data_IF_343364872685
#
_entry.id   IF_343364872685
#
_cell.length_a   1.000
_cell.length_b   1.000
_cell.length_c   1.000
_cell.angle_alpha   90.00
_cell.angle_beta   90.00
_cell.angle_gamma   90.00
#
_symmetry.space_group_name_H-M   'P 1'
#
loop_
_entity.id
_entity.type
_entity.pdbx_description
1 polymer ?
#
# COMPACT_ATOMS: atom_id res chain seq x y z
N UNK A 1 6.79 -20.94 24.14
CA UNK A 1 7.55 -20.46 23.02
C UNK A 1 6.61 -19.23 23.04
N UNK A 2 7.33 -18.05 22.65
CA UNK A 2 6.48 -16.60 23.06
C UNK A 2 5.40 -17.12 21.30
N UNK A 3 4.35 -16.58 21.58
CA UNK A 3 3.92 -16.94 20.11
C UNK A 3 4.22 -15.27 19.88
N UNK A 4 4.69 -15.06 18.15
CA UNK A 4 4.74 -13.53 17.41
C UNK A 4 3.80 -12.91 17.51
N UNK A 5 3.57 -11.90 17.89
CA UNK A 5 2.29 -10.79 17.97
C UNK A 5 2.26 -10.32 16.07
N UNK A 6 1.10 -10.05 16.16
CA UNK A 6 0.53 -8.92 14.69
C UNK A 6 0.87 -7.91 15.22
N UNK A 7 2.18 -7.26 13.92
CA UNK A 7 2.33 -5.82 14.30
C UNK A 7 1.60 -4.93 13.23
N UNK A 8 0.92 -3.84 13.56
CA UNK A 8 0.14 -3.09 12.51
C UNK A 8 1.21 -2.14 11.93
N UNK A 9 0.81 -2.32 10.43
CA UNK A 9 1.54 -1.15 10.09
C UNK A 9 1.11 -0.52 8.98
N UNK A 10 -0.24 0.13 9.52
CA UNK A 10 -1.49 0.68 8.98
C UNK A 10 -1.35 2.40 8.79
N UNK A 11 -1.29 3.26 8.19
CA UNK A 11 -1.39 4.94 8.96
C UNK A 11 -3.39 4.60 9.44
N UNK A 12 -3.59 5.40 11.36
CA UNK A 12 -4.45 5.68 11.41
C UNK A 12 -5.30 6.80 10.23
N UNK A 13 -6.51 6.42 9.92
CA UNK A 13 -7.91 6.95 9.44
C UNK A 13 -8.26 7.89 10.25
N UNK A 14 -8.24 9.26 9.95
CA UNK A 14 -9.02 10.40 10.81
C UNK A 14 -9.29 12.00 10.33
N UNK A 15 -9.42 12.57 10.63
CA UNK A 15 -9.81 13.55 9.66
C UNK A 15 -9.16 14.82 9.91
N UNK A 16 -7.61 14.71 10.33
CA UNK A 16 -6.30 15.17 10.10
C UNK A 16 -5.49 14.38 8.48
N UNK A 17 -5.84 13.22 8.50
CA UNK A 17 -5.47 12.40 7.24
C UNK A 17 -5.17 13.32 6.30
N UNK A 18 -3.67 13.16 5.68
CA UNK A 18 -3.52 13.83 4.47
C UNK A 18 -4.50 12.95 3.45
N UNK A 19 -4.42 13.46 2.42
CA UNK A 19 -5.27 13.25 1.04
C UNK A 19 -4.13 13.89 -0.02
N UNK A 20 -4.34 12.85 -1.54
CA UNK A 20 -3.90 13.62 -2.37
C UNK A 20 -4.44 15.39 -3.34
N UNK A 21 -3.47 15.83 -3.88
CA UNK A 21 -3.91 17.69 -3.53
C UNK A 21 -5.56 17.60 -4.62
N UNK A 22 -6.96 17.98 -4.05
CA UNK A 22 -7.56 17.99 -4.55
C UNK A 22 -8.74 16.89 -4.52
N UNK A 23 -8.37 16.09 -3.92
CA UNK A 23 -8.97 14.36 -3.88
C UNK A 23 -10.27 14.94 -2.44
N UNK A 24 -11.11 13.77 -2.43
CA UNK A 24 -11.45 13.19 -1.76
C UNK A 24 -11.62 13.20 -0.13
N UNK A 25 -11.67 14.74 0.63
CA UNK A 25 -11.09 14.27 2.01
C UNK A 25 -11.34 13.09 3.22
N UNK A 26 -11.04 12.28 3.65
CA UNK A 26 -11.40 11.99 4.77
C UNK A 26 -12.28 11.99 5.58
N UNK A 27 -13.82 11.49 5.74
CA UNK A 27 -14.76 11.93 7.26
C UNK A 27 -15.40 11.25 7.26
N UNK A 28 -14.98 10.51 9.04
CA UNK A 28 -16.26 9.54 9.43
C UNK A 28 -17.04 10.91 10.68
N UNK A 29 -18.10 10.90 10.84
CA UNK A 29 -19.29 11.64 11.58
C UNK A 29 -19.97 10.49 11.90
N UNK A 30 -20.59 11.04 13.25
CA UNK A 30 -22.17 10.29 13.80
C UNK A 30 -23.18 11.67 13.34
N UNK A 31 -23.52 10.64 12.59
CA UNK A 31 -24.76 11.38 11.52
C UNK A 31 -26.21 10.97 12.27
N UNK A 32 -25.92 9.92 13.43
CA UNK A 32 -27.56 9.64 14.36
C UNK A 32 -26.73 9.83 16.00
N UNK A 33 -26.52 10.22 16.59
CA UNK A 33 -26.44 9.42 18.19
C UNK A 33 -26.86 8.85 18.98
N UNK A 34 -26.18 8.04 19.94
CA UNK A 34 -27.43 7.17 20.69
C UNK A 34 -28.14 7.67 21.54
N UNK A 35 -27.82 8.92 21.42
CA UNK A 35 -28.77 9.98 22.76
C UNK A 35 -30.05 10.66 21.91
N UNK A 36 -29.90 10.44 20.49
CA UNK A 36 -31.08 10.95 19.28
C UNK A 36 -31.62 9.71 19.10
N UNK A 37 -30.81 8.30 18.61
CA UNK A 37 -31.18 6.93 18.66
C UNK A 37 -32.03 6.07 19.48
N UNK A 38 -31.74 6.12 20.77
CA UNK A 38 -32.29 5.82 21.76
C UNK A 38 -31.32 4.03 22.04
N UNK A 39 -30.35 4.14 21.59
CA UNK A 39 -29.75 2.89 21.14
C UNK A 39 -27.79 2.65 20.82
N UNK A 40 -28.03 3.45 19.81
CA UNK A 40 -26.34 3.48 18.73
C UNK A 40 -25.90 4.73 18.20
N UNK A 41 -24.68 4.83 17.93
CA UNK A 41 -24.34 5.68 17.37
C UNK A 41 -24.52 5.10 15.53
N UNK A 42 -24.89 5.90 14.88
CA UNK A 42 -24.41 5.61 13.53
C UNK A 42 -23.74 6.23 12.77
N UNK A 43 -22.82 6.10 12.38
CA UNK A 43 -21.42 6.65 11.28
C UNK A 43 -21.86 6.69 10.10
N UNK A 44 -20.79 7.78 9.29
CA UNK A 44 -21.04 7.65 7.98
C UNK A 44 -19.68 7.94 8.02
N UNK A 45 -18.88 7.23 6.56
CA UNK A 45 -17.67 7.65 6.47
C UNK A 45 -17.53 7.66 4.72
N UNK A 46 -16.79 8.88 4.34
CA UNK A 46 -16.59 9.68 2.95
C UNK A 46 -15.15 9.58 2.73
N UNK A 47 -14.37 9.03 1.86
CA UNK A 47 -12.91 9.24 1.92
C UNK A 47 -12.52 8.58 0.31
N UNK A 48 -11.35 9.12 -0.12
CA UNK A 48 -10.69 8.42 -1.08
C UNK A 48 -10.63 7.34 -1.21
N UNK A 49 -10.44 6.47 -2.17
CA UNK A 49 -10.16 5.00 -2.15
C UNK A 49 -8.46 4.91 -1.76
N UNK A 50 -7.42 6.04 -2.34
CA UNK A 50 -6.22 6.37 -2.11
C UNK A 50 -6.03 6.81 -0.41
N UNK A 51 -6.79 6.81 0.22
CA UNK A 51 -6.19 7.68 1.68
C UNK A 51 -6.04 6.81 2.64
N UNK A 52 -4.70 6.69 3.38
CA UNK A 52 -3.78 6.24 3.71
C UNK A 52 -3.62 4.73 3.42
N UNK A 53 -3.46 3.44 4.17
CA UNK A 53 -2.71 2.29 3.65
C UNK A 53 -3.48 1.44 2.96
N UNK A 54 -3.65 1.21 1.67
CA UNK A 54 -4.30 1.41 0.53
C UNK A 54 -3.42 0.13 -0.82
N UNK A 55 -4.58 -0.62 -1.06
CA UNK A 55 -4.13 -1.27 -2.37
C UNK A 55 -4.85 -0.52 -3.98
N UNK A 56 -3.76 -0.73 -4.85
CA UNK A 56 -4.65 -0.46 -6.19
C UNK A 56 -5.06 -1.73 -6.98
N UNK A 57 -6.06 -1.48 -7.72
CA UNK A 57 -6.10 -2.42 -8.57
C UNK A 57 -6.14 -1.62 -10.03
N UNK A 58 -6.16 -2.56 -11.08
CA UNK A 58 -5.58 -2.36 -12.32
C UNK A 58 -6.67 -0.84 -13.21
N UNK A 59 -7.62 -0.95 -12.20
CA UNK A 59 -8.73 0.17 -13.29
C UNK A 59 -8.18 1.54 -13.00
N UNK A 60 -7.41 1.62 -11.63
CA UNK A 60 -7.13 2.97 -11.06
C UNK A 60 -6.24 3.35 -12.46
N UNK A 61 -5.87 3.39 -13.20
CA UNK A 61 -4.25 3.77 -14.23
C UNK A 61 -5.00 3.22 -15.49
N UNK A 62 -6.09 2.22 -16.13
CA UNK A 62 -6.12 1.66 -17.00
C UNK A 62 -7.51 1.55 -17.07
N UNK A 63 -8.59 1.89 -18.08
CA UNK A 63 -9.55 2.20 -18.03
C UNK A 63 -10.70 0.48 -18.41
N UNK A 64 -9.66 -0.51 -19.09
CA UNK A 64 -10.20 -1.48 -19.15
C UNK A 64 -9.37 -2.36 -17.91
N UNK A 65 -8.83 -1.91 -16.88
CA UNK A 65 -8.21 -3.14 -15.78
C UNK A 65 -9.59 -3.53 -14.89
N UNK A 66 -8.65 -4.55 -14.14
CA UNK A 66 -9.32 -5.57 -13.47
C UNK A 66 -9.87 -4.56 -11.98
N UNK A 67 -11.11 -4.55 -11.56
CA UNK A 67 -11.95 -3.80 -10.56
C UNK A 67 -11.25 -4.68 -9.20
N UNK A 68 -11.35 -3.89 -8.03
CA UNK A 68 -10.64 -4.36 -6.57
C UNK A 68 -11.10 -6.28 -6.47
N UNK A 69 -12.66 -6.39 -6.61
CA UNK A 69 -13.52 -7.99 -6.56
C UNK A 69 -12.45 -8.96 -7.63
N UNK A 70 -12.30 -8.55 -8.68
CA UNK A 70 -11.60 -9.37 -9.51
C UNK A 70 -10.00 -9.54 -9.34
N UNK A 71 -9.74 -8.89 -8.43
CA UNK A 71 -7.89 -9.27 -7.68
C UNK A 71 -7.52 -11.31 -6.89
N UNK A 72 -6.90 -11.84 -6.89
CA UNK A 72 -6.67 -12.62 -6.56
C UNK A 72 -6.50 -12.43 -5.10
N UNK A 73 -7.02 -12.82 -4.07
CA UNK A 73 -6.95 -13.15 -3.12
C UNK A 73 -5.39 -13.17 -2.35
N UNK A 74 -5.18 -14.55 -2.86
CA UNK A 74 -4.37 -15.42 -2.34
C UNK A 74 -2.73 -14.52 -2.50
N UNK A 75 -2.80 -12.87 -2.88
CA UNK A 75 -1.68 -11.91 -3.49
C UNK A 75 -1.56 -11.33 -2.14
N UNK A 76 -2.49 -10.93 -1.64
CA UNK A 76 -2.67 -10.42 -0.49
C UNK A 76 -2.53 -10.63 0.81
N UNK A 77 -1.98 -11.90 1.06
CA UNK A 77 -2.03 -13.25 2.32
C UNK A 77 -0.37 -13.87 2.44
N UNK A 78 0.36 -14.07 3.41
CA UNK A 78 1.32 -14.32 2.89
C UNK A 78 2.93 -13.93 3.78
N UNK A 79 3.91 -15.16 3.19
CA UNK A 79 5.35 -14.51 2.87
C UNK A 79 5.49 -13.07 2.53
N UNK A 80 6.32 -12.58 2.93
CA UNK A 80 6.65 -10.86 2.55
C UNK A 80 7.72 -10.68 3.25
N UNK A 81 8.99 -10.02 2.48
CA UNK A 81 10.33 -8.98 3.09
C UNK A 81 9.95 -8.11 3.10
N UNK A 82 10.82 -7.52 4.05
CA UNK A 82 10.96 -6.09 4.54
C UNK A 82 12.75 -5.64 4.20
N UNK A 83 12.59 -4.79 3.35
CA UNK A 83 13.90 -4.37 3.04
C UNK A 83 14.15 -3.02 3.32
N UNK A 84 15.26 -2.24 3.83
CA UNK A 84 15.85 -0.83 3.79
C UNK A 84 16.48 -0.54 2.33
N UNK A 85 15.61 0.60 1.62
CA UNK A 85 16.18 1.59 0.90
C UNK A 85 16.12 2.67 0.63
N UNK A 86 16.46 3.46 2.19
CA UNK A 86 16.26 4.86 2.27
C UNK A 86 17.39 5.39 1.72
N UNK A 87 17.34 6.93 1.88
CA UNK A 87 18.12 7.75 1.04
C UNK A 87 18.29 7.40 -0.52
N UNK A 88 17.55 6.90 -1.16
CA UNK A 88 17.65 6.58 -2.34
C UNK A 88 16.56 7.59 -2.97
N UNK A 89 16.67 8.42 -3.93
CA UNK A 89 15.95 9.04 -4.68
C UNK A 89 15.03 8.51 -5.56
N UNK A 90 15.15 7.00 -6.27
CA UNK A 90 14.57 6.50 -6.91
C UNK A 90 15.16 4.79 -6.83
N UNK A 91 14.30 4.00 -6.66
CA UNK A 91 14.39 2.67 -6.52
C UNK A 91 14.24 2.05 -8.46
N UNK A 92 15.13 1.16 -8.20
CA UNK A 92 15.13 -0.07 -9.59
C UNK A 92 16.06 -1.16 -9.91
N UNK A 93 16.01 -1.71 -10.40
CA UNK A 93 16.70 -3.10 -10.63
C UNK A 93 18.21 -3.03 -9.99
N UNK A 94 18.88 -1.64 -10.51
CA UNK A 94 20.62 -1.47 -9.97
C UNK A 94 20.46 -1.34 -8.27
N UNK A 95 19.79 -0.81 -7.47
CA UNK A 95 19.69 -0.85 -5.84
C UNK A 95 19.19 -1.89 -5.20
N UNK A 96 18.35 -3.12 -5.84
CA UNK A 96 18.00 -4.09 -5.53
C UNK A 96 18.66 -5.50 -5.83
N UNK A 97 19.63 -5.49 -6.85
CA UNK A 97 19.82 -6.50 -7.43
C UNK A 97 21.30 -7.13 -6.28
N UNK A 98 21.56 -6.14 -5.34
CA UNK A 98 22.35 -6.11 -4.02
C UNK A 98 21.41 -7.15 -2.76
N UNK A 99 20.62 -6.96 -2.99
CA UNK A 99 19.46 -8.36 -2.23
C UNK A 99 19.44 -9.79 -2.23
N UNK A 100 19.54 -10.48 -1.94
CA UNK A 100 19.18 -11.89 -1.72
C UNK A 100 17.55 -11.82 -1.99
N UNK A 101 16.48 -11.63 -2.92
CA UNK A 101 15.32 -11.81 -3.49
C UNK A 101 15.15 -13.67 -3.96
N UNK A 102 15.70 -14.58 -3.80
CA UNK A 102 15.16 -15.86 -4.20
C UNK A 102 14.07 -16.50 -3.03
N UNK A 103 12.83 -16.67 -3.81
CA UNK A 103 11.50 -17.49 -2.82
C UNK A 103 10.46 -16.32 -2.32
N UNK A 104 11.53 -15.09 -2.25
CA UNK A 104 10.27 -14.24 -2.25
C UNK A 104 9.25 -13.87 -2.89
N UNK A 105 7.83 -14.25 -2.57
CA UNK A 105 6.50 -13.56 -2.97
C UNK A 105 6.15 -12.30 -3.21
N UNK A 106 6.21 -11.25 -2.04
CA UNK A 106 5.69 -9.94 -1.57
C UNK A 106 7.20 -9.02 -0.63
N UNK A 107 7.08 -7.98 -1.13
CA UNK A 107 8.43 -7.13 -1.15
C UNK A 107 7.93 -5.87 -0.58
N UNK A 108 8.34 -5.38 0.64
CA UNK A 108 7.81 -4.25 1.32
C UNK A 108 9.03 -3.08 1.57
N UNK A 109 9.06 -2.14 0.98
CA UNK A 109 10.23 -1.34 0.69
C UNK A 109 10.14 -0.31 1.90
N UNK A 110 10.98 -0.51 2.79
CA UNK A 110 10.93 1.22 3.60
C UNK A 110 12.22 2.03 3.10
N UNK A 111 11.61 3.16 2.92
CA UNK A 111 11.98 4.49 1.94
C UNK A 111 12.51 5.52 3.51
N UNK A 112 11.41 5.34 4.60
CA UNK A 112 11.98 6.33 5.42
C UNK A 112 11.57 7.78 4.92
N UNK A 113 11.07 8.08 4.01
CA UNK A 113 11.17 9.66 3.59
C UNK A 113 10.32 10.46 3.84
N UNK A 114 9.20 10.01 4.44
CA UNK A 114 8.13 10.95 4.53
C UNK A 114 7.76 10.57 6.50
N UNK A 115 6.76 9.59 6.42
CA UNK A 115 6.21 8.94 7.57
C UNK A 115 5.15 9.62 8.40
N UNK A 116 5.14 10.79 7.94
CA UNK A 116 3.88 11.94 8.72
C UNK A 116 2.66 11.55 7.96
N UNK A 117 1.76 10.91 8.44
CA UNK A 117 -0.01 10.58 8.02
C UNK A 117 -0.62 11.57 7.50
N UNK A 118 -0.59 12.76 8.12
CA UNK A 118 -1.26 14.29 8.36
C UNK A 118 -0.69 15.26 7.19
N UNK A 119 0.04 14.66 7.00
CA UNK A 119 1.34 16.02 5.81
C UNK A 119 1.04 15.27 4.69
N UNK A 120 0.67 15.84 3.34
CA UNK A 120 1.22 15.38 2.37
C UNK A 120 2.69 15.38 1.31
N UNK A 121 3.46 14.25 1.15
CA UNK A 121 4.82 14.78 1.07
C UNK A 121 4.69 15.65 -0.58
N UNK A 122 5.63 16.37 -0.44
CA UNK A 122 6.16 17.51 -1.97
C UNK A 122 7.01 16.70 -3.02
N UNK A 123 7.70 15.46 -2.61
CA UNK A 123 8.53 14.70 -3.03
C UNK A 123 8.49 13.34 -2.43
N UNK A 124 8.71 12.28 -3.00
CA UNK A 124 8.76 10.74 -2.56
C UNK A 124 10.22 10.21 -3.66
N UNK A 125 10.56 9.10 -3.29
CA UNK A 125 11.42 8.25 -3.90
C UNK A 125 10.33 7.26 -4.65
N UNK A 126 10.62 7.31 -5.83
CA UNK A 126 9.78 6.34 -7.00
C UNK A 126 10.20 5.27 -7.48
N UNK A 127 9.64 4.19 -7.91
CA UNK A 127 9.94 3.06 -8.46
C UNK A 127 10.25 3.28 -9.96
N UNK A 128 11.54 2.78 -10.91
CA UNK A 128 12.05 2.94 -12.02
C UNK A 128 11.22 1.45 -12.96
N UNK A 129 10.74 1.83 -14.06
CA UNK A 129 10.01 1.26 -14.98
C UNK A 129 11.25 -0.11 -15.20
N UNK A 130 11.86 -0.39 -14.68
CA UNK A 130 13.02 -1.51 -14.79
C UNK A 130 13.22 -2.52 -13.61
N UNK A 131 12.38 -2.07 -12.70
CA UNK A 131 12.18 -3.35 -11.79
C UNK A 131 11.43 -4.40 -12.02
N UNK A 132 10.19 -3.83 -12.12
CA UNK A 132 9.07 -4.91 -12.66
C UNK A 132 9.55 -5.83 -13.47
N UNK A 133 10.30 -5.94 -14.31
CA UNK A 133 10.84 -7.54 -15.35
C UNK A 133 11.85 -7.98 -13.76
N UNK A 134 12.33 -7.37 -13.37
CA UNK A 134 13.56 -7.84 -12.25
C UNK A 134 12.96 -8.49 -10.95
N UNK A 135 11.85 -7.82 -10.87
CA UNK A 135 10.99 -9.05 -9.03
C UNK A 135 9.91 -9.71 -9.96
N UNK A 136 9.53 -9.76 -11.44
CA UNK A 136 8.85 -10.79 -12.11
C UNK A 136 9.83 -11.70 -12.11
N UNK A 137 10.60 -11.64 -12.60
CA UNK A 137 11.60 -12.94 -12.84
C UNK A 137 11.90 -13.44 -11.59
N UNK A 138 11.94 -13.10 -10.30
CA UNK A 138 12.11 -13.61 -8.82
C UNK A 138 10.75 -14.17 -8.35
N UNK A 139 9.46 -13.93 -9.05
CA UNK A 139 8.56 -14.75 -8.59
C UNK A 139 7.91 -13.88 -7.48
N UNK A 140 8.28 -12.40 -7.54
CA UNK A 140 7.31 -11.54 -6.63
C UNK A 140 6.26 -10.94 -7.23
N UNK A 141 4.99 -11.15 -6.70
CA UNK A 141 3.37 -10.85 -6.74
C UNK A 141 2.81 -9.65 -6.48
N UNK A 142 3.78 -8.75 -5.41
CA UNK A 142 3.13 -8.11 -4.51
C UNK A 142 4.13 -6.97 -4.27
N UNK A 143 4.49 -5.67 -4.15
CA UNK A 143 5.14 -4.99 -3.57
C UNK A 143 4.42 -3.88 -2.81
N UNK A 144 4.87 -3.45 -1.57
CA UNK A 144 4.86 -2.48 -0.91
C UNK A 144 5.45 -1.11 -0.76
N UNK A 145 5.07 0.05 -0.55
CA UNK A 145 5.55 1.03 -0.57
C UNK A 145 5.50 2.24 1.05
N UNK A 146 6.36 2.33 1.67
CA UNK A 146 5.89 3.61 3.21
C UNK A 146 5.71 4.94 2.61
N UNK A 147 5.67 4.99 1.27
CA UNK A 147 4.98 6.20 0.50
C UNK A 147 3.67 6.24 -0.17
N UNK A 148 2.80 7.84 -0.44
CA UNK A 148 1.86 7.26 -1.01
C UNK A 148 1.43 6.88 -2.56
N UNK A 149 2.54 6.89 -3.24
CA UNK A 149 2.91 6.54 -4.69
C UNK A 149 4.26 5.69 -5.16
N UNK A 150 3.96 5.18 -6.51
CA UNK A 150 5.02 4.13 -6.60
C UNK A 150 5.83 5.21 -7.90
N UNK A 151 5.11 6.12 -8.32
CA UNK A 151 5.75 6.34 -9.41
C UNK A 151 5.66 8.37 -8.99
N UNK A 152 6.29 9.37 -9.43
CA UNK A 152 6.81 10.78 -8.97
C UNK A 152 5.53 10.97 -8.75
N UNK A 153 5.22 11.90 -7.91
CA UNK A 153 3.85 12.56 -7.64
C UNK A 153 2.69 13.88 -8.67
N UNK A 154 3.75 13.90 -9.56
CA UNK A 154 3.41 14.71 -10.54
C UNK A 154 3.52 13.82 -12.05
N UNK A 155 4.01 12.79 -12.12
CA UNK A 155 3.72 11.87 -13.33
C UNK A 155 2.22 12.05 -13.48
N UNK A 156 2.37 12.05 -15.20
CA UNK A 156 1.11 11.44 -15.61
C UNK A 156 0.92 9.97 -16.41
N UNK A 157 2.09 9.68 -16.67
CA UNK A 157 2.41 8.95 -17.55
C UNK A 157 2.45 6.93 -16.61
N UNK A 158 2.62 7.49 -15.41
CA UNK A 158 1.96 6.05 -14.14
C UNK A 158 3.37 4.87 -14.54
N UNK A 159 4.34 5.41 -15.16
CA UNK A 159 5.65 4.02 -15.91
C UNK A 159 5.67 2.86 -14.37
N UNK A 160 5.56 3.20 -13.72
CA UNK A 160 5.86 2.25 -12.33
C UNK A 160 4.28 1.42 -12.34
N UNK A 161 3.19 1.97 -12.16
CA UNK A 161 1.87 1.33 -11.99
C UNK A 161 1.73 0.21 -13.43
N UNK A 162 1.96 0.79 -14.60
CA UNK A 162 1.82 0.23 -15.52
C UNK A 162 2.48 -1.14 -16.08
N UNK A 163 4.06 -1.20 -15.33
CA UNK A 163 4.83 -1.86 -15.85
C UNK A 163 4.40 -3.17 -14.96
N UNK A 164 4.35 -2.57 -13.04
CA UNK A 164 4.23 -3.71 -12.27
C UNK A 164 3.07 -4.29 -12.38
N UNK A 165 2.16 -4.12 -12.64
CA UNK A 165 0.53 -5.04 -13.24
C UNK A 165 0.92 -5.42 -14.64
N UNK A 166 1.94 -4.91 -15.72
CA UNK A 166 1.73 -5.78 -16.80
C UNK A 166 2.47 -7.54 -16.60
N UNK A 167 3.21 -7.30 -15.79
CA UNK A 167 4.41 -8.28 -15.09
C UNK A 167 3.30 -8.97 -13.70
N UNK A 168 1.43 -8.76 -13.65
CA UNK A 168 1.77 -9.78 -12.39
C UNK A 168 1.76 -9.25 -11.01
N UNK A 169 2.62 -8.05 -11.14
CA UNK A 169 2.78 -7.33 -9.67
C UNK A 169 1.81 -6.09 -8.99
N UNK A 170 1.29 -6.66 -8.10
CA UNK A 170 0.09 -6.39 -7.02
C UNK A 170 0.81 -4.78 -6.75
N UNK A 171 -0.08 -3.82 -6.23
CA UNK A 171 0.78 -2.54 -5.33
C UNK A 171 -0.04 -2.49 -4.36
N UNK A 172 0.92 -2.18 -2.99
CA UNK A 172 0.43 -1.79 -1.90
C UNK A 172 1.00 -0.57 -1.36
N UNK A 173 0.32 0.86 -0.55
CA UNK A 173 0.77 2.12 -0.54
C UNK A 173 0.80 2.36 0.84
N UNK A 174 1.71 3.95 1.30
CA UNK A 174 1.31 3.69 2.40
C UNK A 174 1.59 3.34 3.35
N UNK A 175 2.65 2.44 3.83
CA UNK A 175 2.67 1.20 4.86
C UNK A 175 3.59 1.87 5.83
N UNK A 176 3.22 1.65 7.26
CA UNK A 176 4.26 2.37 8.26
C UNK A 176 5.36 1.29 8.52
N UNK A 177 6.80 1.36 8.45
CA UNK A 177 7.69 0.77 8.36
C UNK A 177 8.85 0.92 9.33
N UNK A 178 8.79 2.07 10.07
CA UNK A 178 9.99 3.00 10.55
C UNK A 178 10.22 2.08 11.83
N UNK A 179 9.10 1.47 12.59
CA UNK A 179 8.55 0.28 13.96
C UNK A 179 9.17 -0.80 13.66
N UNK A 180 9.11 -1.60 12.36
CA UNK A 180 9.73 -2.89 12.31
C UNK A 180 11.52 -3.02 11.42
N UNK A 181 11.60 -4.17 11.74
CA UNK A 181 12.82 -4.50 11.53
C UNK A 181 13.20 -5.21 9.90
N UNK A 182 14.04 -5.04 9.33
CA UNK A 182 14.15 -6.05 8.21
C UNK A 182 14.18 -7.32 8.59
N UNK A 183 13.82 -8.03 7.24
CA UNK A 183 13.14 -9.43 7.40
C UNK A 183 12.52 -10.14 6.50
N UNK A 184 11.91 -11.34 7.41
CA UNK A 184 11.08 -12.11 6.53
C UNK A 184 9.56 -11.95 7.68
N UNK A 185 8.17 -12.08 7.36
CA UNK A 185 7.02 -11.78 7.92
C UNK A 185 6.29 -12.25 7.33
N UNK A 186 4.91 -13.03 7.89
CA UNK A 186 3.74 -12.94 7.20
C UNK A 186 3.27 -11.47 7.26
N UNK A 187 2.53 -11.51 5.62
CA UNK A 187 1.96 -10.44 5.65
C UNK A 187 0.33 -10.32 6.11
N UNK A 188 -1.04 -9.87 6.14
CA UNK A 188 -1.92 -9.77 5.39
C UNK A 188 -2.41 -8.06 5.25
N UNK A 189 -2.49 -7.80 4.05
CA UNK A 189 -3.07 -6.82 3.38
C UNK A 189 -4.35 -6.50 2.66
N UNK A 190 -5.49 -7.27 3.02
CA UNK A 190 -6.65 -8.00 2.46
C UNK A 190 -7.54 -6.79 1.77
N UNK A 191 -7.77 -6.35 0.18
CA UNK A 191 -8.71 -5.49 -0.16
C UNK A 191 -9.98 -5.91 0.92
N UNK A 192 -10.76 -4.90 0.64
CA UNK A 192 -12.41 -4.61 0.81
C UNK A 192 -12.97 -5.59 -0.38
N UNK A 193 -14.14 -5.79 -0.35
CA UNK A 193 -14.80 -6.78 -1.83
C UNK A 193 -15.97 -5.58 -2.18
N UNK A 194 -15.17 -4.30 -3.01
CA UNK A 194 -15.61 -3.65 -3.68
C UNK A 194 -15.58 -4.26 -5.26
N UNK A 195 -16.73 -4.38 -5.75
CA UNK A 195 -17.06 -4.36 -6.96
C UNK A 195 -16.88 -4.00 -7.99
N UNK A 196 -17.05 -2.65 -7.99
CA UNK A 196 -16.40 -1.78 -9.22
C UNK A 196 -15.30 -0.58 -8.72
N UNK A 197 -14.85 -0.93 -7.55
CA UNK A 197 -13.17 0.29 -7.21
C UNK A 197 -11.83 -0.22 -7.73
N UNK A 198 -11.22 0.88 -7.88
CA UNK A 198 -10.18 1.27 -8.42
C UNK A 198 -8.93 1.09 -7.73
N UNK A 199 -9.54 1.08 -6.12
CA UNK A 199 -8.63 0.33 -5.12
C UNK A 199 -9.06 0.11 -3.95
N UNK A 200 -8.46 -0.04 -2.70
CA UNK A 200 -8.76 -1.06 -1.05
C UNK A 200 -8.10 -0.05 -0.24
N UNK A 201 -8.31 0.80 0.94
CA UNK A 201 -8.11 1.17 2.02
C UNK A 201 -7.61 -0.87 2.26
N UNK A 202 -6.82 -0.78 3.39
CA UNK A 202 -6.57 -2.13 3.60
C UNK A 202 -6.01 -1.82 5.64
N UNK A 203 -6.31 -2.85 6.08
CA UNK A 203 -5.52 -3.17 7.54
C UNK A 203 -4.44 -3.95 7.15
N UNK A 204 -3.31 -3.28 6.80
CA UNK A 204 -2.00 -3.91 6.47
C UNK A 204 -1.20 -4.30 7.91
N UNK A 205 -1.01 -5.69 8.03
CA UNK A 205 0.21 -6.15 9.45
C UNK A 205 0.44 -7.38 8.92
N UNK A 206 1.42 -7.21 9.55
CA UNK A 206 2.38 -8.31 9.39
C UNK A 206 3.17 -9.09 10.70
N UNK A 207 3.76 -10.16 10.67
CA UNK A 207 3.92 -11.24 12.05
C UNK A 207 5.41 -11.99 11.69
N UNK A 208 6.94 -11.67 12.69
CA UNK A 208 7.81 -12.27 12.42
C UNK A 208 7.35 -14.04 11.81
N UNK A 209 8.06 -14.44 11.17
CA UNK A 209 8.80 -15.58 10.91
C UNK A 209 9.97 -16.19 11.59
#
# INVERSE_FOLDING_TARGET
>A
MKTSEWIDISQPLNNNIATWPGDTPFSYEVSWSKEESGSVNVGKLTMSIHTGTHIDAPFHFDNDGKKVLDLDVQVYVGPARIIDVSNLESIGKKELESFHLEGVERLLLRTSSHGKAEEFPNVIPHLRADIASFLSEKGIRLIGVDVPSVDPLDDKELAAHHQLFKHGIHILENVVLDHVADGDYELIALPLALTDADGSPVRAVIRPI
#
